data_IF_517834056697
#
_entry.id   IF_517834056697
#
_cell.length_a   1.000
_cell.length_b   1.000
_cell.length_c   1.000
_cell.angle_alpha   90.00
_cell.angle_beta   90.00
_cell.angle_gamma   90.00
#
_symmetry.space_group_name_H-M   'P 1'
#
loop_
_entity.id
_entity.type
_entity.pdbx_description
1 polymer ?
#
# COMPACT_ATOMS: atom_id res chain seq x y z
N UNK A 1 -19.11 14.24 16.34
CA UNK A 1 -18.44 12.74 16.70
C UNK A 1 -18.15 12.77 18.02
N UNK A 2 -18.82 11.43 18.81
CA UNK A 2 -18.98 11.71 20.24
C UNK A 2 -17.53 11.30 21.15
N UNK A 3 -18.13 12.27 22.06
CA UNK A 3 -16.79 11.56 23.10
C UNK A 3 -16.35 10.24 23.44
N UNK A 4 -17.08 9.39 23.49
CA UNK A 4 -16.53 7.96 23.19
C UNK A 4 -16.24 7.45 21.97
N UNK A 5 -16.52 7.63 20.85
CA UNK A 5 -15.53 7.43 19.74
C UNK A 5 -14.19 7.77 19.90
N UNK A 6 -14.12 8.86 19.99
CA UNK A 6 -12.57 9.80 20.39
C UNK A 6 -11.89 8.90 21.44
N UNK A 7 -12.85 8.96 22.24
CA UNK A 7 -11.61 7.87 23.58
C UNK A 7 -11.23 5.95 22.94
N UNK A 8 -12.16 5.47 22.40
CA UNK A 8 -12.36 4.50 21.43
C UNK A 8 -11.04 4.47 20.23
N UNK A 9 -10.66 5.41 19.68
CA UNK A 9 -10.23 5.65 18.54
C UNK A 9 -8.78 6.15 18.98
N UNK A 10 -8.30 6.57 20.49
CA UNK A 10 -7.05 6.94 21.11
C UNK A 10 -6.33 5.57 21.39
N UNK A 11 -7.40 5.08 22.19
CA UNK A 11 -7.01 3.89 23.17
C UNK A 11 -6.58 2.72 21.62
N UNK A 12 -7.36 2.23 21.25
CA UNK A 12 -6.85 1.57 19.85
C UNK A 12 -5.41 1.78 18.66
N UNK A 13 -5.21 3.25 19.00
CA UNK A 13 -4.50 4.04 17.88
C UNK A 13 -2.73 3.72 19.55
N UNK A 14 -3.29 3.96 20.79
CA UNK A 14 -2.20 3.54 21.95
C UNK A 14 -1.51 2.13 21.91
N UNK A 15 -2.95 1.75 21.25
CA UNK A 15 -2.31 -0.35 21.34
C UNK A 15 -1.27 -0.73 19.84
N UNK A 16 -1.91 0.52 18.88
CA UNK A 16 -1.23 0.04 17.83
C UNK A 16 0.51 0.73 18.10
N UNK A 17 0.53 2.06 18.66
CA UNK A 17 1.66 2.42 18.60
C UNK A 17 2.49 1.63 19.54
N UNK A 18 2.17 1.41 20.26
CA UNK A 18 3.14 -0.14 21.18
C UNK A 18 3.48 -1.04 20.86
N UNK A 19 2.31 -2.13 19.95
CA UNK A 19 2.92 -3.23 19.12
C UNK A 19 3.65 -2.87 18.11
N UNK A 20 3.67 -1.83 17.36
CA UNK A 20 4.39 -1.19 16.49
C UNK A 20 6.00 -1.17 17.04
N UNK A 21 5.97 -0.92 18.11
CA UNK A 21 7.58 0.18 18.95
C UNK A 21 8.37 -1.64 19.31
N UNK A 22 7.50 -2.37 19.54
CA UNK A 22 7.55 -3.62 19.95
C UNK A 22 8.17 -4.90 18.76
N UNK A 23 7.47 -4.82 18.03
CA UNK A 23 7.42 -5.56 16.72
C UNK A 23 8.63 -4.81 15.72
N UNK A 24 8.99 -4.04 15.67
CA UNK A 24 9.82 -3.00 14.99
C UNK A 24 11.66 -3.67 15.66
N UNK A 25 11.47 -3.59 17.19
CA UNK A 25 12.68 -3.82 18.35
C UNK A 25 12.86 -5.26 18.41
N UNK A 26 11.87 -6.10 19.01
CA UNK A 26 12.21 -7.67 19.05
C UNK A 26 11.84 -8.63 17.78
N UNK A 27 10.29 -8.06 17.11
CA UNK A 27 9.71 -8.76 16.45
C UNK A 27 8.49 -9.19 16.97
N UNK A 28 7.47 -9.80 15.80
CA UNK A 28 5.92 -10.04 16.26
C UNK A 28 6.57 -11.79 17.48
N UNK A 29 7.09 -12.68 17.05
CA UNK A 29 7.40 -14.05 17.55
C UNK A 29 7.58 -14.01 18.99
N UNK A 30 8.69 -12.52 19.23
CA UNK A 30 8.92 -12.35 20.71
C UNK A 30 8.24 -11.44 21.44
N UNK A 31 7.00 -10.79 21.03
CA UNK A 31 6.39 -10.27 21.71
C UNK A 31 5.03 -10.95 22.11
N UNK A 32 4.82 -10.27 23.45
CA UNK A 32 3.35 -10.87 23.55
C UNK A 32 2.41 -9.92 24.22
N UNK A 33 1.44 -10.24 24.39
CA UNK A 33 -0.16 -9.01 23.99
C UNK A 33 0.05 -8.32 25.63
N UNK A 34 0.53 -9.35 26.38
CA UNK A 34 0.84 -8.47 27.90
C UNK A 34 1.96 -7.41 27.61
N UNK A 35 2.76 -7.47 27.05
CA UNK A 35 4.39 -6.54 26.97
C UNK A 35 3.50 -5.06 25.83
N UNK A 36 2.29 -5.56 24.94
CA UNK A 36 1.48 -4.62 24.16
C UNK A 36 0.82 -3.93 25.47
N UNK A 37 0.31 -4.45 25.70
CA UNK A 37 -1.08 -3.62 26.81
C UNK A 37 0.03 -2.99 28.20
N UNK A 38 1.12 -3.42 28.52
CA UNK A 38 1.88 -3.24 29.45
C UNK A 38 2.54 -1.26 28.47
N UNK A 39 3.20 -1.58 27.64
CA UNK A 39 3.65 -0.31 26.90
C UNK A 39 3.06 0.56 26.52
N UNK A 40 1.68 0.20 26.10
CA UNK A 40 0.49 1.34 26.37
C UNK A 40 -0.14 1.43 27.57
N UNK A 41 -0.04 1.28 28.46
CA UNK A 41 -0.46 1.19 29.61
C UNK A 41 -2.20 1.00 29.70
N UNK A 42 -2.02 0.36 29.63
CA UNK A 42 -3.82 -0.45 29.49
C UNK A 42 -4.05 -1.93 30.37
N UNK A 43 -4.73 -2.44 30.33
CA UNK A 43 -5.57 -3.68 30.74
C UNK A 43 -5.66 -4.59 29.87
N UNK A 44 -5.22 -6.30 30.09
CA UNK A 44 -5.26 -7.53 28.83
C UNK A 44 -6.36 -7.36 28.59
N UNK A 45 -7.64 -7.02 29.34
CA UNK A 45 -9.02 -7.07 28.83
C UNK A 45 -9.33 -5.54 27.95
N UNK A 46 -8.91 -5.27 27.73
CA UNK A 46 -8.72 -3.94 26.86
C UNK A 46 -8.59 -3.69 25.97
N UNK A 47 -6.97 -4.72 25.25
CA UNK A 47 -6.62 -5.46 24.15
C UNK A 47 -7.79 -6.12 23.44
N UNK A 48 -8.16 -6.65 23.92
CA UNK A 48 -9.71 -8.12 23.45
C UNK A 48 -10.64 -7.21 23.05
N UNK A 49 -10.89 -6.25 23.40
CA UNK A 49 -12.40 -5.23 22.98
C UNK A 49 -11.81 -4.59 21.56
N UNK A 50 -10.49 -4.87 20.92
CA UNK A 50 -10.07 -4.00 20.43
C UNK A 50 -9.43 -4.54 18.70
N UNK A 51 -8.66 -6.06 19.53
CA UNK A 51 -7.97 -7.00 18.59
C UNK A 51 -8.25 -8.32 19.10
N UNK A 52 -8.25 -9.22 18.12
CA UNK A 52 -8.63 -10.47 18.47
C UNK A 52 -7.18 -11.22 18.71
N UNK A 53 -6.00 -10.62 18.42
CA UNK A 53 -4.66 -11.47 18.57
C UNK A 53 -3.51 -10.66 18.47
N UNK A 54 -2.74 -11.05 18.38
CA UNK A 54 -1.54 -10.38 18.20
C UNK A 54 -1.18 -10.20 16.29
N UNK A 55 -1.65 -10.92 15.86
CA UNK A 55 -1.77 -10.93 14.40
C UNK A 55 -2.82 -10.05 14.00
N UNK A 56 -3.84 -9.97 14.09
CA UNK A 56 -4.63 -8.82 13.35
C UNK A 56 -4.36 -7.39 13.92
N UNK A 57 -3.43 -7.48 15.11
CA UNK A 57 -2.77 -6.20 15.20
C UNK A 57 -1.96 -5.67 14.25
N UNK A 58 -0.90 -7.13 13.99
CA UNK A 58 0.20 -7.24 12.95
C UNK A 58 -0.50 -6.39 11.39
N UNK A 59 -1.57 -7.51 11.38
CA UNK A 59 -2.04 -7.24 9.89
C UNK A 59 -2.20 -5.21 9.83
N UNK A 60 -3.22 -5.17 10.78
CA UNK A 60 -3.86 -3.30 11.04
C UNK A 60 -2.47 -2.31 10.89
N UNK A 61 -1.49 -2.61 11.71
CA UNK A 61 -0.28 -2.00 10.93
C UNK A 61 0.59 -2.01 9.86
N UNK A 62 0.77 -3.09 9.44
CA UNK A 62 0.65 -3.40 8.27
C UNK A 62 0.07 -1.99 7.29
N UNK A 63 -0.84 -2.89 7.16
CA UNK A 63 -2.10 -2.09 6.08
C UNK A 63 -2.22 -0.48 6.62
N UNK A 64 -1.79 0.32 8.10
CA UNK A 64 -1.74 1.37 8.24
C UNK A 64 -0.55 1.93 7.85
N UNK A 65 0.92 1.19 7.53
CA UNK A 65 1.99 1.77 7.17
C UNK A 65 2.04 2.11 5.45
N UNK A 66 1.62 0.84 5.04
CA UNK A 66 1.16 0.71 3.79
C UNK A 66 -0.14 2.08 3.09
N UNK A 67 -0.55 2.15 3.39
CA UNK A 67 -1.12 3.23 3.05
C UNK A 67 -0.49 4.90 3.04
N UNK A 68 0.31 4.66 4.80
CA UNK A 68 0.49 6.22 4.68
C UNK A 68 1.59 6.35 3.73
N UNK A 69 2.45 4.98 2.96
CA UNK A 69 3.27 5.26 2.07
C UNK A 69 2.55 5.63 0.71
N UNK A 70 1.69 5.11 0.54
CA UNK A 70 0.78 5.10 -0.70
C UNK A 70 -0.13 6.68 -0.66
N UNK A 71 -0.39 7.10 0.33
CA UNK A 71 -0.90 8.15 0.71
C UNK A 71 0.18 9.50 0.15
N UNK A 72 1.27 9.42 1.18
CA UNK A 72 2.82 10.65 1.01
C UNK A 72 2.69 10.72 -0.82
N UNK A 73 2.77 9.28 -1.20
CA UNK A 73 3.27 9.52 -2.89
C UNK A 73 2.45 9.90 -3.45
N UNK A 74 1.00 9.38 -3.68
CA UNK A 74 -0.23 10.46 -3.92
C UNK A 74 -0.23 11.99 -3.61
N UNK A 75 0.11 12.89 -2.68
CA UNK A 75 0.31 13.89 -2.32
C UNK A 75 0.94 14.58 -3.40
N UNK A 76 2.58 13.68 -3.48
CA UNK A 76 3.73 13.96 -4.30
C UNK A 76 3.02 13.77 -5.79
N UNK A 77 2.91 12.86 -6.57
CA UNK A 77 2.23 13.20 -7.57
C UNK A 77 0.93 14.21 -7.75
N UNK A 78 0.36 14.25 -6.59
CA UNK A 78 -0.39 15.52 -7.13
C UNK A 78 0.08 16.98 -7.11
N UNK A 79 0.94 17.06 -6.35
CA UNK A 79 1.89 18.44 -6.43
C UNK A 79 2.58 18.36 -8.05
N UNK A 80 3.11 17.77 -8.40
CA UNK A 80 3.50 17.11 -9.71
C UNK A 80 2.28 17.60 -10.63
N UNK A 81 1.24 17.52 -10.72
CA UNK A 81 0.06 17.17 -11.69
C UNK A 81 -0.42 18.77 -11.84
N UNK A 82 -0.43 19.24 -10.72
CA UNK A 82 -0.65 20.75 -10.72
C UNK A 82 0.77 21.72 -11.35
N UNK A 83 1.62 21.23 -11.29
CA UNK A 83 2.92 22.27 -12.04
C UNK A 83 2.98 21.26 -13.29
N UNK A 84 2.90 20.50 -14.03
CA UNK A 84 3.33 19.90 -14.83
C UNK A 84 1.65 18.75 -15.98
N UNK A 85 1.72 19.26 -17.22
CA UNK A 85 0.72 18.15 -17.45
C UNK A 85 1.63 16.99 -18.07
N UNK A 86 0.98 15.59 -17.30
CA UNK A 86 1.47 14.46 -17.84
C UNK A 86 0.33 13.91 -18.92
N UNK A 87 1.19 13.26 -20.00
CA UNK A 87 0.44 13.45 -21.07
C UNK A 87 -0.55 11.28 -21.02
N UNK A 88 0.07 10.96 -20.05
CA UNK A 88 -0.55 9.64 -20.26
C UNK A 88 -0.39 8.90 -18.62
N UNK A 89 -2.13 8.10 -18.32
CA UNK A 89 -2.22 7.62 -17.20
C UNK A 89 -0.71 6.51 -16.83
N UNK A 90 0.07 6.25 -17.33
CA UNK A 90 1.34 5.21 -17.33
C UNK A 90 2.26 5.79 -16.63
N UNK A 91 2.08 6.80 -16.99
CA UNK A 91 3.47 8.42 -16.34
C UNK A 91 3.26 8.30 -14.97
N UNK A 92 1.69 8.81 -15.02
CA UNK A 92 0.98 9.05 -13.40
C UNK A 92 0.93 7.45 -12.45
N UNK A 93 0.99 6.48 -13.19
CA UNK A 93 1.55 5.22 -12.04
C UNK A 93 2.85 4.66 -12.15
N UNK A 94 3.60 5.69 -13.05
CA UNK A 94 5.15 5.15 -12.55
C UNK A 94 5.98 6.12 -12.05
N UNK A 95 5.52 7.66 -11.74
CA UNK A 95 5.72 8.47 -10.94
C UNK A 95 5.08 7.75 -9.27
N UNK A 96 3.52 7.67 -8.92
CA UNK A 96 3.43 7.19 -8.00
C UNK A 96 4.20 5.66 -7.14
N UNK A 97 4.68 4.78 -8.23
CA UNK A 97 4.96 3.72 -7.86
C UNK A 97 6.73 4.52 -7.76
N UNK A 98 7.27 5.45 -8.25
CA UNK A 98 8.73 5.95 -8.17
C UNK A 98 9.01 6.80 -6.51
N UNK A 99 7.81 7.55 -6.56
CA UNK A 99 7.74 7.88 -5.07
C UNK A 99 7.46 6.74 -3.53
N UNK A 100 7.16 6.19 -3.98
CA UNK A 100 6.74 4.73 -2.92
C UNK A 100 8.16 4.04 -3.21
N UNK A 101 9.17 4.07 -4.12
CA UNK A 101 10.27 3.00 -4.13
C UNK A 101 11.19 4.19 -3.23
N UNK A 102 11.11 5.30 -3.16
CA UNK A 102 11.80 6.15 -2.94
C UNK A 102 11.91 6.44 -1.48
N UNK A 103 10.64 6.55 -1.03
CA UNK A 103 10.30 6.51 0.65
C UNK A 103 10.70 5.05 1.40
N UNK A 104 10.50 3.86 0.89
CA UNK A 104 11.08 2.40 1.13
C UNK A 104 12.36 2.39 0.88
N UNK A 105 13.17 2.97 0.41
CA UNK A 105 14.68 3.31 -0.13
C UNK A 105 15.47 4.27 1.35
N UNK A 106 14.71 5.27 1.36
CA UNK A 106 15.34 5.81 2.58
C UNK A 106 14.41 5.57 4.06
N UNK A 107 13.54 4.62 4.06
CA UNK A 107 13.74 3.79 5.24
C UNK A 107 13.11 2.07 5.45
N UNK A 108 14.29 1.76 5.00
CA UNK A 108 14.49 0.19 5.02
C UNK A 108 13.82 -0.62 6.36
N UNK A 109 14.05 -0.05 7.39
CA UNK A 109 13.46 -0.50 8.58
C UNK A 109 11.46 -0.67 8.50
N UNK A 110 11.18 0.16 7.39
CA UNK A 110 9.55 0.35 7.02
C UNK A 110 9.11 -0.87 5.92
N UNK A 111 10.56 -0.79 5.17
CA UNK A 111 10.28 -2.09 3.90
C UNK A 111 10.19 -3.21 4.40
N UNK A 112 11.24 -3.24 5.55
CA UNK A 112 11.30 -5.25 6.31
C UNK A 112 10.04 -5.09 6.75
N UNK A 113 9.41 -4.10 7.37
CA UNK A 113 8.50 -4.15 7.98
C UNK A 113 6.88 -4.73 7.49
N UNK A 114 6.64 -3.68 6.30
CA UNK A 114 5.81 -4.35 5.36
C UNK A 114 6.26 -5.46 4.25
N UNK A 115 7.18 -5.45 3.50
CA UNK A 115 7.08 -6.62 2.69
C UNK A 115 7.43 -8.02 3.02
N UNK A 116 7.61 -8.11 4.37
CA UNK A 116 7.97 -9.41 4.78
C UNK A 116 6.17 -10.05 4.50
N UNK A 117 5.69 -9.12 5.16
CA UNK A 117 4.05 -9.68 5.57
C UNK A 117 2.91 -8.76 5.18
N UNK A 118 3.26 -7.81 3.92
CA UNK A 118 2.39 -7.71 3.10
C UNK A 118 1.10 -8.41 2.21
N UNK A 119 0.22 -9.28 2.47
CA UNK A 119 -0.52 -10.05 1.60
C UNK A 119 -1.34 -9.11 1.12
N UNK A 120 -1.91 -9.58 -0.54
CA UNK A 120 -2.86 -9.18 -0.96
C UNK A 120 -4.11 -9.03 -0.47
N UNK A 121 -4.68 -9.89 0.50
CA UNK A 121 -5.48 -9.50 1.74
C UNK A 121 -5.38 -8.72 2.54
N UNK A 122 -4.65 -8.51 3.03
CA UNK A 122 -4.13 -6.86 4.11
C UNK A 122 -4.10 -5.56 2.93
N UNK A 123 -3.17 -5.86 1.67
CA UNK A 123 -3.53 -4.59 0.78
C UNK A 123 -5.23 -4.34 0.20
N UNK A 124 -5.72 -5.41 -0.18
CA UNK A 124 -7.06 -5.07 -0.83
C UNK A 124 -8.45 -4.86 0.72
N UNK A 125 -8.07 -4.83 1.92
CA UNK A 125 -8.80 -4.87 2.89
C UNK A 125 -8.26 -3.76 3.61
N UNK A 126 -7.63 -2.79 3.48
CA UNK A 126 -6.95 -1.96 3.97
C UNK A 126 -7.62 -0.69 4.70
N UNK A 127 -9.23 -0.94 4.19
CA UNK A 127 -10.57 0.06 4.93
C UNK A 127 -10.54 -0.41 5.98
N UNK A 128 -9.64 -1.00 7.27
CA UNK A 128 -10.11 -1.73 8.40
C UNK A 128 -9.56 -0.57 9.22
N UNK A 129 -8.53 -0.05 8.77
CA UNK A 129 -7.68 0.46 10.17
C UNK A 129 -8.14 2.21 10.26
N UNK A 130 -8.46 2.85 9.03
CA UNK A 130 -8.62 4.41 9.23
C UNK A 130 -9.93 4.93 8.40
N UNK A 131 -10.94 5.53 9.23
CA UNK A 131 -11.95 6.35 8.42
C UNK A 131 -12.18 7.51 7.38
N UNK A 132 -10.64 7.92 7.66
CA UNK A 132 -10.99 9.49 7.06
C UNK A 132 -9.89 9.38 5.98
N UNK A 133 -9.30 8.13 5.40
CA UNK A 133 -8.05 8.10 4.50
C UNK A 133 -8.70 7.47 3.62
N UNK A 134 -8.15 7.74 2.19
CA UNK A 134 -8.41 7.27 1.18
C UNK A 134 -7.55 5.86 1.15
N UNK A 135 -8.39 5.03 0.55
CA UNK A 135 -7.32 3.53 0.58
C UNK A 135 -6.72 3.51 -0.93
N UNK A 136 -5.43 2.72 -0.57
CA UNK A 136 -4.76 2.91 -2.01
C UNK A 136 -5.56 2.34 -3.28
N UNK A 137 -6.20 1.79 -2.99
CA UNK A 137 -7.19 1.06 -3.98
C UNK A 137 -7.75 2.03 -5.01
N UNK A 138 -8.44 3.04 -4.12
CA UNK A 138 -8.95 4.15 -4.32
C UNK A 138 -7.83 5.39 -5.46
N UNK A 139 -7.13 5.29 -4.57
CA UNK A 139 -5.19 6.35 -5.69
C UNK A 139 -5.63 5.52 -6.72
N UNK A 140 -5.20 4.46 -7.51
CA UNK A 140 -5.85 3.96 -8.63
C UNK A 140 -6.41 3.98 -9.06
N UNK A 141 -7.79 3.79 -8.59
CA UNK A 141 -8.94 3.81 -9.46
C UNK A 141 -9.17 5.73 -9.87
N UNK A 142 -9.02 6.23 -9.24
CA UNK A 142 -9.30 7.61 -9.46
C UNK A 142 -7.91 7.91 -10.32
N UNK A 143 -6.52 7.42 -10.71
CA UNK A 143 -5.67 7.66 -11.58
C UNK A 143 -6.04 6.95 -13.08
N UNK A 144 -6.88 5.58 -12.87
CA UNK A 144 -7.31 5.06 -14.03
C UNK A 144 -8.41 5.78 -14.90
N UNK A 145 -9.35 6.40 -13.93
CA UNK A 145 -10.65 7.26 -14.04
C UNK A 145 -9.83 8.36 -14.98
N UNK A 146 -8.59 8.82 -14.88
CA UNK A 146 -8.64 10.04 -15.49
C UNK A 146 -7.84 9.37 -17.06
N UNK A 147 -8.01 8.46 -17.51
CA UNK A 147 -7.23 8.11 -18.38
C UNK A 147 -8.94 7.33 -19.39
N UNK A 148 -8.93 7.84 -20.82
CA UNK A 148 -9.49 7.41 -21.62
C UNK A 148 -9.92 5.99 -22.07
N UNK A 149 -8.87 5.55 -21.94
CA UNK A 149 -8.36 4.12 -21.87
C UNK A 149 -9.44 3.51 -20.93
N UNK A 150 -9.80 2.26 -21.14
CA UNK A 150 -10.77 1.49 -20.32
C UNK A 150 -9.63 0.06 -19.63
N UNK A 151 -9.74 -0.21 -18.85
CA UNK A 151 -8.78 -1.71 -18.44
C UNK A 151 -9.76 -2.71 -17.85
N UNK A 152 -9.70 -4.09 -18.37
CA UNK A 152 -10.01 -5.30 -17.80
C UNK A 152 -9.05 -5.67 -16.34
N UNK A 153 -10.17 -6.19 -15.69
CA UNK A 153 -9.27 -6.47 -14.57
C UNK A 153 -8.49 -6.12 -13.79
N UNK A 154 -9.07 -4.92 -13.52
CA UNK A 154 -8.19 -3.74 -12.33
C UNK A 154 -7.51 -4.35 -11.27
N UNK A 155 -8.24 -5.03 -10.48
CA UNK A 155 -7.37 -5.67 -9.22
C UNK A 155 -6.68 -6.45 -9.34
N UNK A 156 -6.82 -7.43 -10.40
CA UNK A 156 -5.71 -8.52 -10.81
C UNK A 156 -4.24 -7.69 -11.69
N UNK A 157 -4.58 -6.42 -12.10
CA UNK A 157 -3.42 -5.55 -12.39
C UNK A 157 -2.96 -4.94 -11.53
N UNK A 158 -3.79 -4.47 -10.61
CA UNK A 158 -3.01 -3.77 -9.49
C UNK A 158 -2.35 -4.51 -8.48
N UNK A 159 -3.06 -5.86 -8.75
CA UNK A 159 -2.75 -6.61 -7.81
C UNK A 159 -0.74 -6.97 -7.99
N UNK A 160 -0.87 -7.55 -9.48
CA UNK A 160 0.74 -7.71 -10.20
C UNK A 160 1.54 -7.04 -10.35
N UNK A 161 1.15 -5.58 -10.24
CA UNK A 161 2.05 -4.38 -10.03
C UNK A 161 2.90 -4.48 -9.04
N UNK A 162 1.76 -4.27 -7.68
CA UNK A 162 2.50 -4.43 -6.08
C UNK A 162 3.21 -5.00 -6.05
N UNK A 163 2.91 -6.82 -6.35
CA UNK A 163 3.53 -8.05 -5.94
C UNK A 163 5.03 -7.59 -6.64
N UNK A 164 4.79 -7.21 -7.79
CA UNK A 164 6.05 -7.25 -8.62
C UNK A 164 7.12 -5.89 -7.94
N UNK A 165 6.64 -4.90 -7.71
CA UNK A 165 7.05 -3.90 -7.06
C UNK A 165 7.71 -4.31 -5.61
N UNK A 166 6.74 -4.66 -4.65
CA UNK A 166 6.85 -5.35 -3.22
C UNK A 166 8.57 -6.54 -3.58
N UNK A 167 8.41 -7.58 -4.77
CA UNK A 167 9.46 -8.51 -4.39
C UNK A 167 10.58 -8.23 -5.16
N UNK A 168 10.49 -6.96 -5.85
CA UNK A 168 11.92 -6.81 -6.22
C UNK A 168 12.92 -5.63 -5.72
N UNK A 169 11.53 -5.09 -4.67
CA UNK A 169 12.35 -3.49 -3.95
C UNK A 169 13.16 -4.10 -2.76
N UNK A 170 11.93 -5.26 -2.20
CA UNK A 170 12.73 -6.04 -0.73
C UNK A 170 13.87 -6.33 -1.48
N UNK A 171 14.67 -7.46 -2.30
CA UNK A 171 15.55 -7.79 -2.47
C UNK A 171 17.14 -6.57 -2.72
N UNK A 172 16.51 -5.58 -3.35
CA UNK A 172 17.26 -4.55 -4.08
C UNK A 172 17.90 -3.53 -3.14
N UNK A 173 16.83 -3.13 -2.61
CA UNK A 173 17.22 -2.22 -1.59
C UNK A 173 17.63 -3.01 -0.38
N UNK A 174 17.39 -3.30 0.34
CA UNK A 174 18.28 -4.29 1.33
C UNK A 174 19.16 -5.26 1.22
N UNK A 175 19.52 -5.97 0.35
CA UNK A 175 20.41 -7.17 0.49
C UNK A 175 20.91 -6.43 -1.32
N UNK A 176 20.52 -5.24 -2.22
CA UNK A 176 21.98 -5.19 -3.40
C UNK A 176 21.77 -6.17 -4.61
N UNK A 177 21.36 -6.91 -4.30
CA UNK A 177 20.95 -7.94 -5.56
C UNK A 177 19.81 -8.46 -6.15
N UNK A 178 19.86 -8.77 -7.62
CA UNK A 178 21.08 -8.87 -8.03
C UNK A 178 21.76 -7.42 -8.75
N UNK A 179 21.14 -6.37 -8.61
CA UNK A 179 21.85 -5.24 -9.13
C UNK A 179 20.94 -3.76 -8.19
N UNK A 180 21.54 -2.51 -8.35
CA UNK A 180 21.43 -1.36 -7.58
C UNK A 180 19.91 -1.23 -8.07
N UNK A 181 19.01 -0.71 -6.65
CA UNK A 181 17.76 -0.10 -7.19
C UNK A 181 17.82 1.35 -8.49
N UNK A 182 18.64 1.78 -8.59
CA UNK A 182 18.48 3.18 -10.01
C UNK A 182 18.44 2.28 -11.24
N UNK A 183 18.96 0.63 -11.44
CA UNK A 183 18.80 -0.17 -12.41
C UNK A 183 17.92 -1.15 -12.51
N UNK A 184 17.24 -1.68 -11.52
CA UNK A 184 16.14 -1.73 -11.49
C UNK A 184 14.92 -1.13 -12.03
N UNK A 185 14.94 0.22 -11.38
CA UNK A 185 13.67 1.00 -11.69
C UNK A 185 14.30 0.73 -13.61
N UNK A 186 14.66 0.99 -14.18
CA UNK A 186 14.27 1.26 -15.57
C UNK A 186 13.77 0.52 -15.92
N UNK A 187 14.00 -1.55 -15.89
CA UNK A 187 13.21 -2.43 -16.22
C UNK A 187 12.10 -2.55 -15.79
N UNK A 188 11.76 -2.29 -14.28
CA UNK A 188 10.51 -2.09 -13.46
C UNK A 188 9.59 -1.08 -14.04
N UNK A 189 9.79 0.04 -14.47
CA UNK A 189 8.91 0.84 -15.25
C UNK A 189 8.55 0.75 -16.65
N UNK A 190 9.12 -0.10 -17.33
CA UNK A 190 8.80 -0.73 -18.71
C UNK A 190 8.20 -1.56 -18.37
N UNK A 191 8.45 -2.57 -17.36
CA UNK A 191 7.50 -3.81 -17.14
C UNK A 191 6.21 -3.80 -16.51
N UNK A 192 5.79 -2.38 -15.81
CA UNK A 192 4.90 -1.55 -15.23
C UNK A 192 4.47 -1.34 -16.43
N UNK A 193 4.93 -0.36 -17.40
CA UNK A 193 3.79 -0.01 -18.52
C UNK A 193 3.19 -1.22 -19.85
N UNK A 194 4.26 -2.15 -19.79
CA UNK A 194 3.85 -3.67 -20.67
C UNK A 194 2.49 -4.29 -19.58
N UNK A 195 2.69 -4.07 -18.06
CA UNK A 195 1.22 -4.68 -17.37
C UNK A 195 0.28 -4.11 -17.78
N UNK A 196 0.08 -2.22 -17.65
CA UNK A 196 -0.65 -2.17 -18.04
C UNK A 196 -1.41 -1.53 -19.52
N UNK A 197 -0.72 -1.96 -20.68
CA UNK A 197 -0.86 -2.10 -22.10
C UNK A 197 -1.76 -3.17 -22.22
N UNK A 198 -1.39 -4.58 -21.31
CA UNK A 198 -1.71 -5.39 -21.71
C UNK A 198 -3.14 -5.54 -20.78
N UNK A 199 -3.94 -5.20 -20.08
CA UNK A 199 -4.82 -4.98 -19.51
C UNK A 199 -5.56 -3.72 -20.00
N UNK A 200 -5.23 -2.99 -20.77
CA UNK A 200 -6.00 -2.38 -21.77
C UNK A 200 -7.16 -2.77 -22.79
N UNK A 201 -8.66 -2.10 -22.53
CA UNK A 201 -9.58 -3.02 -23.02
C UNK A 201 -9.51 -2.81 -24.65
N UNK A 202 -9.47 -3.48 -25.55
CA UNK A 202 -9.70 -2.68 -26.63
C UNK A 202 -11.28 -2.67 -26.74
N UNK A 203 -11.76 -2.08 -27.65
CA UNK A 203 -13.00 -1.58 -28.00
C UNK A 203 -13.12 -2.18 -29.05
N UNK A 204 -13.53 -3.78 -29.09
CA UNK A 204 -14.34 -4.16 -30.48
C UNK A 204 -15.18 -3.81 -31.15
N UNK A 205 -14.77 -3.15 -32.10
CA UNK A 205 -15.86 -2.08 -32.61
C UNK A 205 -17.19 -3.53 -33.59
N UNK A 206 -18.18 -3.27 -32.53
CA UNK A 206 -19.16 -4.21 -32.85
C UNK A 206 -19.70 -3.13 -34.21
N UNK A 207 -19.35 -3.01 -35.14
CA UNK A 207 -19.90 -2.69 -36.28
C UNK A 207 -19.53 -3.60 -37.29
N UNK A 208 -20.21 -4.63 -37.46
CA UNK A 208 -20.21 -5.16 -38.70
C UNK A 208 -21.33 -6.45 -38.63
N UNK A 209 -22.08 -6.77 -38.43
CA UNK A 209 -22.89 -7.79 -38.95
C UNK A 209 -24.55 -7.82 -38.74
N UNK A 210 -24.91 -6.66 -39.68
CA UNK A 210 -26.45 -6.50 -40.29
C UNK A 210 -26.47 -6.27 -41.45
N UNK A 211 -26.15 -7.14 -42.49
CA UNK A 211 -26.45 -7.08 -43.81
C UNK A 211 -26.32 -8.92 -44.80
N UNK A 212 -27.51 -9.51 -44.63
CA UNK A 212 -26.94 -10.91 -45.13
C UNK A 212 -28.53 -11.49 -44.67
#
# INVERSE_FOLDING_TARGET
MGKIEDKKRQKKAALLSAAYKLFTEKGIDNTSVSEIVKEAKMAKGTFYLYFKDKNEVQDCLIATQANRVFERANLELNNLLVEQHFESVEECVILLVDAVINQLKDNPSLLRFISKNLSWGVFSNMRIVDLDNRHCMDIFDSLLQMSKKKYRQKELMIFMIVELVNATCYNVILNHVPVEIDELKKDLYQTIRSILHQFESVESDKKTAVAC
#
